data_IF_889719510959
#
_entry.id   IF_889719510959
#
_cell.length_a   1.000
_cell.length_b   1.000
_cell.length_c   1.000
_cell.angle_alpha   90.00
_cell.angle_beta   90.00
_cell.angle_gamma   90.00
#
_symmetry.space_group_name_H-M   'P 1'
#
loop_
_entity.id
_entity.type
_entity.pdbx_description
1 polymer ?
#
# COMPACT_ATOMS: atom_id res chain seq x y z
N UNK A 1 -28.28 -13.98 45.65
CA UNK A 1 -27.40 -12.71 45.14
C UNK A 1 -25.65 -12.75 45.91
N UNK A 2 -25.55 -12.89 45.19
CA UNK A 2 -23.59 -12.58 45.56
C UNK A 2 -23.37 -11.04 45.55
N UNK A 3 -23.45 -10.19 46.40
CA UNK A 3 -22.81 -8.80 46.36
C UNK A 3 -21.06 -8.63 46.49
N UNK A 4 -20.66 -8.31 45.30
CA UNK A 4 -18.82 -8.24 45.13
C UNK A 4 -19.10 -6.64 45.88
N UNK A 5 -17.82 -6.75 46.64
CA UNK A 5 -17.93 -5.59 46.89
C UNK A 5 -16.43 -5.12 46.45
N UNK A 6 -16.23 -4.20 45.34
CA UNK A 6 -15.09 -3.81 44.46
C UNK A 6 -14.64 -2.30 45.52
N UNK A 7 -13.06 -3.44 45.73
CA UNK A 7 -12.48 -1.74 46.62
C UNK A 7 -11.67 -1.46 45.57
N UNK A 8 -11.51 -0.02 44.95
CA UNK A 8 -10.43 0.62 44.89
C UNK A 8 -9.22 0.94 44.72
N UNK A 9 -8.85 -0.01 45.80
CA UNK A 9 -7.76 0.40 46.24
C UNK A 9 -6.80 -0.71 46.57
N UNK A 10 -5.75 -0.62 45.73
CA UNK A 10 -4.94 -2.06 45.96
C UNK A 10 -3.36 -1.51 46.37
N UNK A 11 -3.11 -1.51 47.55
CA UNK A 11 -1.78 -0.96 48.43
C UNK A 11 -2.08 0.87 48.62
N UNK A 12 -0.76 1.16 47.99
CA UNK A 12 -1.24 2.74 47.83
C UNK A 12 -1.72 3.25 46.74
N UNK A 13 -1.95 2.89 45.84
CA UNK A 13 -2.59 2.93 44.27
C UNK A 13 -4.03 2.88 44.54
N UNK A 14 -4.58 4.13 43.85
CA UNK A 14 -6.14 4.57 43.83
C UNK A 14 -6.46 4.14 42.42
N UNK A 15 -7.54 3.18 42.08
CA UNK A 15 -7.67 2.27 40.62
C UNK A 15 -9.10 3.18 40.28
N UNK A 16 -8.67 3.43 39.06
CA UNK A 16 -10.37 4.42 38.88
C UNK A 16 -11.19 3.58 38.31
N UNK A 17 -12.39 3.38 38.58
CA UNK A 17 -12.92 2.00 38.37
C UNK A 17 -14.78 3.04 37.05
N UNK A 18 -14.20 4.07 37.04
CA UNK A 18 -15.00 4.77 35.88
C UNK A 18 -14.97 4.18 34.64
N UNK A 19 -16.27 3.90 33.71
CA UNK A 19 -16.26 3.38 32.56
C UNK A 19 -15.48 3.89 31.19
N UNK A 20 -14.71 3.15 30.46
CA UNK A 20 -13.97 3.56 29.75
C UNK A 20 -14.55 3.98 28.27
N UNK A 21 -14.71 4.84 27.89
CA UNK A 21 -15.57 4.88 26.74
C UNK A 21 -14.37 5.32 25.24
N UNK A 22 -14.43 4.86 24.60
CA UNK A 22 -13.77 5.45 22.59
C UNK A 22 -14.96 6.11 22.12
N UNK A 23 -13.88 7.43 22.19
CA UNK A 23 -14.79 8.48 20.89
C UNK A 23 -13.90 8.91 19.78
N UNK A 24 -14.69 8.67 18.54
CA UNK A 24 -13.92 7.96 17.38
C UNK A 24 -14.42 9.50 16.41
N UNK A 25 -13.17 10.16 15.43
CA UNK A 25 -13.44 10.83 14.25
C UNK A 25 -12.49 10.64 13.50
N UNK A 26 -12.52 11.27 12.04
CA UNK A 26 -11.64 11.11 11.00
C UNK A 26 -11.77 12.12 10.12
N UNK A 27 -10.66 13.06 9.97
CA UNK A 27 -10.38 13.87 8.64
C UNK A 27 -9.80 13.32 7.62
N UNK A 28 -10.66 13.69 6.77
CA UNK A 28 -9.95 12.92 5.47
C UNK A 28 -8.90 14.28 4.35
N UNK A 29 -8.15 14.11 4.02
CA UNK A 29 -7.18 14.46 3.01
C UNK A 29 -7.00 13.73 1.36
N UNK A 30 -6.20 14.79 0.84
CA UNK A 30 -6.22 13.75 -0.63
C UNK A 30 -5.75 12.59 -0.11
N UNK A 31 -4.50 12.52 0.67
CA UNK A 31 -3.00 11.47 0.64
C UNK A 31 -3.43 10.53 1.73
N UNK A 32 -3.59 11.26 2.76
CA UNK A 32 -3.96 10.82 4.38
C UNK A 32 -5.08 11.44 5.01
N UNK A 33 -5.40 10.21 5.89
CA UNK A 33 -6.76 10.99 6.87
C UNK A 33 -5.76 10.96 7.81
N UNK A 34 -6.90 11.82 9.19
CA UNK A 34 -6.48 11.96 10.34
C UNK A 34 -7.27 11.50 11.39
N UNK A 35 -6.92 10.00 12.02
CA UNK A 35 -7.51 9.39 13.10
C UNK A 35 -7.71 10.26 14.35
N UNK A 36 -8.33 10.73 14.81
CA UNK A 36 -8.60 10.90 16.14
C UNK A 36 -9.38 10.36 16.88
N UNK A 37 -8.65 9.55 18.05
CA UNK A 37 -9.18 8.61 19.14
C UNK A 37 -9.48 9.70 20.67
N UNK A 38 -10.51 9.81 20.96
CA UNK A 38 -10.22 10.09 21.99
C UNK A 38 -10.82 9.29 23.37
N UNK A 39 -9.86 9.12 24.49
CA UNK A 39 -10.79 8.20 25.72
C UNK A 39 -11.29 8.88 26.41
N UNK A 40 -12.27 8.59 26.73
CA UNK A 40 -13.37 9.29 28.12
C UNK A 40 -13.59 8.56 28.94
N UNK A 41 -13.07 8.47 30.20
CA UNK A 41 -12.56 8.22 31.56
C UNK A 41 -13.63 9.05 32.41
N UNK A 42 -15.27 8.84 32.97
CA UNK A 42 -15.33 9.81 33.85
C UNK A 42 -15.67 11.12 33.02
N UNK A 43 -15.31 12.39 34.02
CA UNK A 43 -14.96 13.48 33.14
C UNK A 43 -13.56 13.92 32.77
N UNK A 44 -12.69 13.03 32.12
CA UNK A 44 -11.38 12.48 31.78
C UNK A 44 -11.63 13.01 30.15
N UNK A 45 -10.87 13.56 29.21
CA UNK A 45 -10.92 13.45 27.82
C UNK A 45 -9.33 13.18 27.14
N UNK A 46 -8.71 12.06 27.06
CA UNK A 46 -7.32 11.96 27.16
C UNK A 46 -7.39 11.21 25.12
N UNK A 47 -6.46 11.88 24.38
CA UNK A 47 -6.07 11.57 23.19
C UNK A 47 -5.37 10.39 23.35
N UNK A 48 -6.02 9.08 22.49
CA UNK A 48 -5.43 8.07 22.31
C UNK A 48 -3.83 7.53 22.30
N UNK A 49 -3.24 8.74 21.57
CA UNK A 49 -2.05 8.99 21.29
C UNK A 49 -1.52 8.95 22.74
N UNK A 50 -1.91 9.14 23.71
CA UNK A 50 -1.02 9.39 24.92
C UNK A 50 -0.68 7.67 25.70
N UNK A 51 -1.75 6.76 25.04
CA UNK A 51 -1.22 5.14 25.69
C UNK A 51 -0.60 4.86 24.71
N UNK A 52 0.19 4.97 23.35
CA UNK A 52 1.20 4.45 22.58
C UNK A 52 2.11 3.69 23.62
N UNK A 53 2.80 4.26 23.93
CA UNK A 53 3.71 3.72 24.55
C UNK A 53 3.67 2.56 25.50
N UNK A 54 2.05 2.74 25.78
CA UNK A 54 2.01 1.70 27.25
C UNK A 54 1.31 0.36 26.22
N UNK A 55 0.53 0.65 25.01
CA UNK A 55 0.49 -0.13 24.20
C UNK A 55 0.99 -1.09 23.51
N UNK A 56 2.74 0.15 23.03
CA UNK A 56 3.60 -1.17 22.22
C UNK A 56 4.69 -1.52 23.07
N UNK A 57 4.50 -1.51 24.85
CA UNK A 57 5.19 -1.58 25.69
C UNK A 57 4.43 -3.11 26.46
N UNK A 58 3.12 -3.63 25.86
CA UNK A 58 2.08 -4.39 26.36
C UNK A 58 2.06 -3.87 28.07
N UNK A 59 2.16 -2.57 28.28
CA UNK A 59 2.06 -1.96 29.57
C UNK A 59 0.62 -2.08 30.41
N UNK A 60 0.28 -2.38 31.32
CA UNK A 60 -2.08 -2.66 31.33
C UNK A 60 -1.94 -1.83 32.09
N UNK A 61 -1.16 -0.99 32.86
CA UNK A 61 -1.32 -0.07 34.00
C UNK A 61 -1.16 1.34 33.21
N UNK A 62 -2.08 2.12 33.43
CA UNK A 62 -1.37 4.03 33.30
C UNK A 62 -1.98 4.91 34.25
N UNK A 63 -0.58 5.42 34.60
CA UNK A 63 -1.57 6.35 35.63
C UNK A 63 -2.09 7.78 34.89
N UNK A 64 -3.16 7.74 35.15
CA UNK A 64 -3.98 9.14 34.98
C UNK A 64 -3.65 10.41 35.72
N UNK A 65 -3.85 11.59 34.59
CA UNK A 65 -3.41 13.24 34.95
C UNK A 65 -4.05 13.47 36.54
N UNK A 66 -5.18 13.04 36.88
CA UNK A 66 -5.71 13.21 38.41
C UNK A 66 -5.01 12.41 39.62
N UNK A 67 -4.05 11.08 39.32
CA UNK A 67 -3.01 10.38 39.85
C UNK A 67 -3.94 9.19 40.07
N UNK A 68 -5.14 9.11 39.57
CA UNK A 68 -5.93 7.66 39.57
C UNK A 68 -4.93 6.75 38.85
N UNK A 69 -4.90 5.71 39.19
CA UNK A 69 -4.45 4.24 37.87
C UNK A 69 -5.37 3.71 37.29
N UNK A 70 -5.14 3.21 35.92
CA UNK A 70 -6.46 2.59 35.48
C UNK A 70 -5.61 1.50 34.60
N UNK A 71 -6.84 0.03 34.40
CA UNK A 71 -6.07 -0.72 33.82
C UNK A 71 -6.39 -0.67 32.27
N UNK A 72 -5.67 -0.88 31.13
CA UNK A 72 -5.80 -0.72 29.81
C UNK A 72 -6.56 -1.74 29.72
N UNK A 73 -7.92 -2.08 28.55
CA UNK A 73 -8.39 -3.38 28.25
C UNK A 73 -7.18 -4.11 27.33
N UNK A 74 -7.68 -5.51 27.44
CA UNK A 74 -6.34 -5.83 27.17
C UNK A 74 -6.62 -6.35 25.41
N UNK A 75 -7.69 -6.21 25.10
CA UNK A 75 -8.42 -6.00 23.22
C UNK A 75 -7.61 -4.84 22.73
N UNK A 76 -7.20 -3.74 23.31
CA UNK A 76 -6.44 -2.81 23.01
C UNK A 76 -5.16 -3.12 22.69
N UNK A 77 -4.72 -4.10 23.27
CA UNK A 77 -3.24 -4.11 22.73
C UNK A 77 -2.68 -5.25 21.20
N UNK A 78 -3.74 -6.03 20.56
CA UNK A 78 -4.33 -6.36 20.08
C UNK A 78 -4.49 -5.91 18.59
N UNK A 79 -5.99 -4.88 18.89
CA UNK A 79 -6.53 -4.01 18.05
C UNK A 79 -5.94 -3.02 17.94
N UNK A 80 -5.28 -2.25 18.52
CA UNK A 80 -5.01 -0.79 18.08
C UNK A 80 -2.89 -0.72 18.14
N UNK A 81 -2.00 -1.81 18.26
CA UNK A 81 -1.12 -1.87 18.30
C UNK A 81 -0.64 -1.64 16.71
N UNK A 82 -1.44 -2.44 15.61
CA UNK A 82 -1.04 -2.27 14.43
C UNK A 82 -1.08 -1.00 13.53
N UNK A 83 -2.20 -0.15 14.48
CA UNK A 83 -2.18 1.42 13.97
C UNK A 83 -1.42 2.23 14.35
N UNK A 84 -0.87 2.16 15.79
CA UNK A 84 -0.17 2.97 16.15
C UNK A 84 1.58 2.82 15.83
N UNK A 85 1.79 1.42 15.10
CA UNK A 85 3.21 1.09 14.99
C UNK A 85 2.98 1.92 13.01
N UNK A 86 1.63 1.77 12.54
CA UNK A 86 1.47 2.04 11.02
C UNK A 86 1.66 3.79 11.28
N UNK A 87 1.04 4.70 11.69
CA UNK A 87 0.32 5.87 12.02
C UNK A 87 1.49 6.65 12.28
N UNK A 88 1.73 8.15 11.78
CA UNK A 88 2.56 8.93 12.13
C UNK A 88 1.56 9.58 13.16
N UNK A 89 2.61 9.82 14.73
CA UNK A 89 1.73 10.90 15.91
C UNK A 89 1.44 11.97 15.41
N UNK A 90 0.54 13.12 15.51
CA UNK A 90 0.71 14.03 15.17
C UNK A 90 0.20 15.04 16.83
N UNK A 91 -0.25 15.97 16.71
CA UNK A 91 -0.92 16.71 17.77
C UNK A 91 -2.22 15.99 18.58
N UNK A 92 -3.15 15.92 17.10
CA UNK A 92 -4.62 15.91 17.48
C UNK A 92 -4.85 14.39 17.67
N UNK A 93 -4.17 13.75 16.93
CA UNK A 93 -4.36 11.87 16.52
C UNK A 93 -3.19 11.24 16.06
N UNK A 94 -3.73 10.39 14.88
CA UNK A 94 -2.92 9.60 14.27
C UNK A 94 -3.03 9.78 12.88
N UNK A 95 -2.05 9.99 12.30
CA UNK A 95 -2.27 10.26 10.73
C UNK A 95 -1.55 8.93 9.83
N UNK A 96 -2.80 8.64 8.96
CA UNK A 96 -2.29 7.25 8.29
C UNK A 96 -2.73 7.46 6.66
N UNK A 97 -1.60 6.79 6.12
CA UNK A 97 -1.82 7.41 4.79
C UNK A 97 -3.18 6.23 4.51
N UNK A 98 -4.51 6.71 3.00
CA UNK A 98 -5.42 5.94 2.99
C UNK A 98 -4.97 4.67 2.25
N UNK A 99 -3.82 4.13 1.97
CA UNK A 99 -3.50 2.21 1.55
C UNK A 99 -3.97 1.55 3.07
N UNK A 100 -4.27 2.27 4.05
CA UNK A 100 -4.28 1.74 5.67
C UNK A 100 -5.73 1.81 6.29
N UNK A 101 -6.56 2.03 5.00
CA UNK A 101 -7.74 2.18 5.50
C UNK A 101 -8.77 1.07 5.99
N UNK A 102 -8.16 -0.02 5.53
CA UNK A 102 -8.81 -1.66 5.32
C UNK A 102 -8.50 -2.08 7.04
N UNK A 103 -7.25 -1.75 7.50
CA UNK A 103 -6.66 -1.91 8.65
C UNK A 103 -7.42 -1.59 10.05
N UNK A 104 -7.70 0.07 9.83
CA UNK A 104 -8.27 1.14 10.29
C UNK A 104 -9.89 0.40 10.64
N UNK A 105 -10.49 0.01 9.96
CA UNK A 105 -11.50 -0.74 9.47
C UNK A 105 -11.94 -1.68 10.40
N UNK A 106 -10.86 -2.50 10.51
CA UNK A 106 -10.95 -3.84 10.91
C UNK A 106 -10.63 -3.91 12.48
N UNK A 107 -9.67 -2.82 13.17
CA UNK A 107 -9.56 -1.93 13.94
C UNK A 107 -10.70 -1.52 15.05
N UNK A 108 -11.20 -0.68 14.14
CA UNK A 108 -12.61 0.11 14.75
C UNK A 108 -14.12 -0.59 14.86
N UNK A 109 -14.33 -1.59 13.85
CA UNK A 109 -16.08 -2.19 13.82
C UNK A 109 -16.59 -1.56 12.87
N UNK A 110 -17.84 -2.47 13.13
CA UNK A 110 -18.45 -1.35 11.63
C UNK A 110 -18.75 0.02 12.48
N UNK A 111 -18.66 0.13 13.51
CA UNK A 111 -19.81 1.05 14.21
C UNK A 111 -18.94 2.14 13.74
N UNK A 112 -17.30 2.34 14.49
CA UNK A 112 -16.21 3.20 13.56
C UNK A 112 -16.52 3.53 12.41
N UNK A 113 -16.65 2.62 11.46
CA UNK A 113 -16.85 2.99 9.71
C UNK A 113 -17.37 4.12 9.32
N UNK A 114 -18.76 4.15 9.76
CA UNK A 114 -19.48 4.77 9.44
C UNK A 114 -19.00 6.60 8.71
N UNK A 115 -18.09 6.84 9.37
CA UNK A 115 -17.44 8.27 9.23
C UNK A 115 -16.50 7.83 7.89
N UNK A 116 -16.18 6.80 7.29
CA UNK A 116 -14.95 6.95 6.11
C UNK A 116 -15.74 6.79 4.82
N UNK A 117 -15.14 6.96 3.94
CA UNK A 117 -15.67 6.87 2.93
C UNK A 117 -16.36 5.52 2.85
N UNK A 118 -18.03 5.39 2.23
CA UNK A 118 -18.35 4.26 1.52
C UNK A 118 -17.38 3.13 0.72
N UNK A 119 -17.08 2.02 1.36
CA UNK A 119 -16.39 1.29 0.21
C UNK A 119 -16.71 1.41 -1.25
N UNK A 120 -16.03 2.23 -2.14
CA UNK A 120 -16.47 3.12 -3.48
C UNK A 120 -16.57 1.57 -4.17
N UNK A 121 -17.58 1.55 -4.45
CA UNK A 121 -17.95 0.20 -5.89
C UNK A 121 -17.05 0.65 -7.38
N UNK A 122 -16.14 -0.29 -7.59
CA UNK A 122 -15.46 -1.05 -8.40
C UNK A 122 -16.21 -0.73 -9.89
N UNK A 123 -16.45 0.09 -10.19
CA UNK A 123 -17.36 0.21 -11.75
C UNK A 123 -16.68 -0.36 -12.64
N UNK A 124 -17.65 -1.18 -13.49
CA UNK A 124 -16.63 -1.82 -15.05
C UNK A 124 -16.27 -0.50 -15.95
N UNK A 125 -14.79 -0.66 -16.22
CA UNK A 125 -14.07 0.62 -17.04
C UNK A 125 -14.26 -0.19 -17.92
N UNK A 126 -14.32 0.03 -19.27
CA UNK A 126 -14.41 -0.39 -20.81
C UNK A 126 -13.11 -0.38 -20.83
N UNK A 127 -12.87 -1.55 -21.42
CA UNK A 127 -11.75 -2.06 -22.32
C UNK A 127 -11.28 -1.23 -23.60
N UNK A 128 -10.05 -1.02 -23.52
CA UNK A 128 -9.76 0.40 -24.44
C UNK A 128 -9.73 -0.62 -26.00
N UNK A 129 -10.30 0.21 -26.67
CA UNK A 129 -10.66 -0.45 -28.37
C UNK A 129 -9.54 -0.60 -28.80
N UNK A 130 -8.60 -0.21 -28.98
CA UNK A 130 -6.96 -0.45 -29.43
C UNK A 130 -6.36 -1.62 -28.52
N UNK A 131 -7.10 -2.40 -27.62
CA UNK A 131 -6.33 -3.51 -27.35
C UNK A 131 -6.64 -4.81 -28.19
N UNK A 132 -5.81 -5.33 -28.94
CA UNK A 132 -6.11 -6.64 -29.41
C UNK A 132 -6.22 -7.87 -28.80
N UNK A 133 -6.96 -8.15 -28.09
CA UNK A 133 -7.29 -8.75 -26.71
C UNK A 133 -8.95 -9.17 -26.43
N UNK A 134 -9.35 -10.35 -26.34
CA UNK A 134 -10.91 -9.85 -25.32
C UNK A 134 -10.15 -10.49 -24.04
N UNK A 135 -10.61 -9.65 -23.13
CA UNK A 135 -10.60 -10.01 -21.40
C UNK A 135 -11.63 -11.06 -21.21
N UNK A 136 -10.94 -11.99 -20.16
CA UNK A 136 -12.34 -13.08 -19.44
C UNK A 136 -13.28 -11.94 -18.53
N UNK A 137 -14.11 -12.40 -17.50
CA UNK A 137 -15.16 -11.86 -16.62
C UNK A 137 -13.96 -11.22 -15.39
N UNK A 138 -13.01 -12.18 -15.03
CA UNK A 138 -12.17 -11.66 -14.06
C UNK A 138 -11.10 -11.25 -14.17
N UNK A 139 -10.47 -11.23 -15.27
CA UNK A 139 -9.17 -10.13 -16.23
C UNK A 139 -10.19 -8.80 -16.04
N UNK A 140 -11.36 -8.69 -16.84
CA UNK A 140 -12.17 -7.32 -16.82
C UNK A 140 -12.04 -6.64 -15.51
N UNK A 141 -12.49 -7.93 -14.16
CA UNK A 141 -12.94 -7.08 -12.72
C UNK A 141 -11.35 -6.73 -12.53
N UNK A 142 -10.01 -6.98 -12.50
CA UNK A 142 -8.93 -6.81 -12.05
C UNK A 142 -8.39 -5.87 -12.95
N UNK A 143 -8.70 -5.81 -14.21
CA UNK A 143 -8.39 -4.38 -15.16
C UNK A 143 -9.12 -2.94 -14.48
N UNK A 144 -10.48 -3.59 -13.61
CA UNK A 144 -11.02 -2.12 -13.26
C UNK A 144 -10.81 -2.08 -12.37
N UNK A 145 -9.99 -3.05 -11.53
CA UNK A 145 -9.53 -2.57 -10.43
C UNK A 145 -8.35 -2.21 -10.27
N UNK A 146 -7.55 -2.40 -10.84
CA UNK A 146 -6.41 -1.60 -11.46
C UNK A 146 -6.39 0.25 -12.06
N UNK A 147 -7.38 0.24 -12.52
CA UNK A 147 -7.79 1.46 -13.11
C UNK A 147 -7.95 2.46 -11.66
N UNK A 148 -9.20 1.54 -11.10
CA UNK A 148 -9.20 2.63 -9.68
C UNK A 148 -8.08 2.73 -8.98
N UNK A 149 -7.65 2.07 -8.81
CA UNK A 149 -6.30 2.48 -7.88
C UNK A 149 -5.61 3.78 -8.54
N UNK A 150 -5.36 3.26 -9.94
CA UNK A 150 -4.31 4.42 -10.56
C UNK A 150 -5.23 5.76 -10.45
N UNK A 151 -6.43 5.83 -10.50
CA UNK A 151 -7.15 7.14 -10.14
C UNK A 151 -7.22 7.50 -9.09
N UNK A 152 -7.13 6.75 -8.01
CA UNK A 152 -6.92 6.76 -6.41
C UNK A 152 -5.37 7.56 -5.99
N UNK A 153 -4.37 7.23 -6.74
CA UNK A 153 -2.90 7.30 -7.08
C UNK A 153 -2.18 6.46 -6.30
N UNK A 154 -3.09 5.09 -5.74
CA UNK A 154 -2.59 4.10 -5.07
C UNK A 154 -1.63 3.13 -6.01
N UNK A 155 -0.93 2.23 -5.40
CA UNK A 155 -0.02 1.20 -5.60
C UNK A 155 -0.75 0.03 -5.85
N UNK A 156 -0.24 -1.19 -6.52
CA UNK A 156 -1.51 -2.51 -6.41
C UNK A 156 -0.63 -3.88 -6.19
N UNK A 157 -1.15 -4.56 -5.72
CA UNK A 157 -0.77 -6.13 -5.66
C UNK A 157 -1.53 -7.00 -6.65
N UNK A 158 -0.94 -7.44 -7.81
CA UNK A 158 -2.33 -8.25 -8.95
C UNK A 158 -1.61 -9.99 -8.57
N UNK A 159 -2.46 -10.42 -7.26
CA UNK A 159 -2.13 -11.76 -6.52
C UNK A 159 -2.80 -12.71 -7.25
N UNK A 160 -3.01 -12.35 -8.63
CA UNK A 160 -3.78 -13.82 -9.54
C UNK A 160 -3.20 -15.31 -9.49
N UNK A 161 -3.35 -16.60 -9.25
CA UNK A 161 -2.93 -17.56 -9.76
C UNK A 161 -1.92 -17.63 -11.05
N UNK A 162 -0.64 -18.29 -11.26
CA UNK A 162 0.16 -18.37 -12.30
C UNK A 162 -0.95 -18.67 -13.34
N UNK A 163 -0.86 -18.44 -14.82
CA UNK A 163 -1.34 -18.40 -15.98
C UNK A 163 -2.53 -17.56 -16.06
N UNK A 164 -3.46 -17.47 -15.02
CA UNK A 164 -4.44 -16.26 -15.02
C UNK A 164 -4.28 -15.06 -16.13
N UNK A 165 -3.46 -14.82 -16.74
CA UNK A 165 -3.59 -14.12 -17.46
C UNK A 165 -3.00 -12.21 -16.94
N UNK A 166 -2.06 -12.29 -15.44
CA UNK A 166 -1.63 -11.01 -15.28
C UNK A 166 -0.81 -9.75 -15.99
N UNK A 167 0.24 -10.41 -17.17
CA UNK A 167 0.07 -9.96 -18.22
C UNK A 167 -0.58 -8.97 -19.13
N UNK A 168 -1.67 -9.73 -19.31
CA UNK A 168 -2.67 -9.03 -20.03
C UNK A 168 -3.61 -8.50 -19.90
N UNK A 169 -3.97 -8.72 -17.99
CA UNK A 169 -4.42 -7.49 -17.43
C UNK A 169 -3.91 -6.00 -17.29
N UNK A 170 -2.17 -6.55 -16.80
CA UNK A 170 -1.43 -5.19 -16.95
C UNK A 170 -1.22 -4.02 -18.32
N UNK A 171 -0.54 -5.02 -19.36
CA UNK A 171 -1.07 -4.62 -20.56
C UNK A 171 -2.48 -3.95 -20.91
N UNK A 172 -3.48 -4.37 -19.98
CA UNK A 172 -4.56 -3.42 -20.47
C UNK A 172 -4.66 -2.04 -20.12
N UNK A 173 -4.39 -2.19 -18.51
CA UNK A 173 -4.26 -0.94 -17.76
C UNK A 173 -3.34 0.31 -18.87
N UNK A 174 -1.85 -0.59 -18.93
CA UNK A 174 -0.96 0.63 -19.74
C UNK A 174 -1.80 0.96 -21.06
N UNK A 175 -2.13 0.28 -21.88
CA UNK A 175 -3.13 0.61 -22.95
C UNK A 175 -4.11 1.80 -23.25
N UNK A 176 -4.71 1.33 -21.28
CA UNK A 176 -5.58 2.50 -21.33
C UNK A 176 -5.14 3.47 -20.63
N UNK A 177 -4.22 3.56 -20.04
CA UNK A 177 -3.13 5.24 -19.91
C UNK A 177 -2.72 6.30 -20.75
N UNK A 178 -1.86 5.07 -21.91
CA UNK A 178 -1.35 5.80 -22.79
C UNK A 178 -2.42 5.89 -23.82
N UNK A 179 -3.52 5.76 -24.26
CA UNK A 179 -4.38 6.70 -25.10
C UNK A 179 -4.11 7.33 -25.77
N UNK A 180 -4.51 7.52 -27.21
CA UNK A 180 -4.19 8.43 -28.08
C UNK A 180 -4.44 10.44 -27.52
N UNK A 181 -5.72 10.31 -26.61
CA UNK A 181 -6.44 10.77 -26.24
C UNK A 181 -5.83 11.64 -24.94
N UNK A 182 -5.02 10.64 -24.47
CA UNK A 182 -4.40 11.57 -23.09
C UNK A 182 -3.43 12.17 -23.78
N UNK A 183 -2.95 13.31 -22.60
CA UNK A 183 -1.82 13.55 -22.40
C UNK A 183 -0.35 12.66 -22.60
N UNK A 184 0.76 13.15 -23.03
CA UNK A 184 1.88 12.30 -23.25
C UNK A 184 1.88 12.14 -21.68
N UNK A 185 2.54 11.01 -21.31
CA UNK A 185 2.76 10.46 -20.07
C UNK A 185 4.44 10.29 -20.19
N UNK A 186 4.61 9.77 -18.92
CA UNK A 186 6.86 8.92 -18.73
C UNK A 186 6.36 7.80 -19.14
N UNK A 187 7.30 7.71 -19.49
CA UNK A 187 7.54 5.89 -20.09
C UNK A 187 7.37 5.08 -18.32
N UNK A 188 6.96 3.54 -18.79
CA UNK A 188 6.75 2.45 -18.07
C UNK A 188 7.99 1.68 -17.68
N UNK A 189 8.40 1.40 -16.54
CA UNK A 189 9.45 0.25 -16.11
C UNK A 189 8.92 -0.50 -15.90
N UNK A 190 8.85 -2.03 -16.89
CA UNK A 190 8.81 -3.70 -16.25
C UNK A 190 9.79 -4.13 -16.37
N UNK A 191 9.83 -4.44 -15.17
CA UNK A 191 10.98 -5.67 -14.25
C UNK A 191 10.85 -6.71 -13.86
N UNK A 192 11.35 -7.66 -14.77
CA UNK A 192 11.06 -9.29 -15.07
C UNK A 192 11.93 -10.38 -14.88
N UNK A 193 11.69 -11.71 -14.31
CA UNK A 193 12.37 -12.37 -14.23
C UNK A 193 13.07 -12.16 -15.95
N UNK A 194 14.57 -12.62 -16.15
CA UNK A 194 15.40 -12.88 -17.67
C UNK A 194 14.55 -13.91 -18.15
N UNK A 195 13.67 -15.18 -18.11
CA UNK A 195 12.59 -16.02 -18.58
C UNK A 195 11.67 -15.52 -18.83
N UNK A 196 11.22 -14.70 -18.34
CA UNK A 196 10.08 -13.64 -19.03
C UNK A 196 10.24 -12.64 -20.19
N UNK A 197 11.27 -12.56 -19.91
CA UNK A 197 11.49 -11.03 -20.67
C UNK A 197 11.01 -10.91 -22.08
N UNK A 198 11.35 -11.99 -23.10
CA UNK A 198 10.92 -12.63 -24.13
C UNK A 198 9.52 -12.47 -24.31
N UNK A 199 8.59 -13.29 -23.15
CA UNK A 199 7.19 -13.27 -23.22
C UNK A 199 6.62 -12.30 -23.23
N UNK A 200 6.81 -11.27 -22.18
CA UNK A 200 6.66 -9.99 -21.95
C UNK A 200 6.33 -9.45 -22.80
N UNK A 201 7.51 -9.45 -23.45
CA UNK A 201 7.53 -8.12 -25.05
C UNK A 201 6.59 -8.77 -26.14
N UNK A 202 6.67 -10.00 -26.08
CA UNK A 202 6.00 -10.47 -27.76
C UNK A 202 4.35 -10.25 -27.09
N UNK A 203 3.80 -10.11 -26.18
CA UNK A 203 2.54 -10.21 -25.65
C UNK A 203 2.32 -8.72 -25.81
N UNK A 204 2.97 -8.09 -25.36
CA UNK A 204 2.80 -6.55 -25.16
C UNK A 204 2.85 -6.25 -27.20
N UNK A 205 3.76 -6.54 -27.66
CA UNK A 205 3.57 -6.49 -29.48
C UNK A 205 2.14 -6.88 -29.67
N UNK A 206 1.75 -8.57 -29.56
CA UNK A 206 0.88 -9.10 -30.12
C UNK A 206 -0.56 -7.99 -29.34
N UNK A 207 -0.53 -7.55 -28.10
CA UNK A 207 -2.20 -7.34 -27.44
C UNK A 207 -2.26 -5.95 -27.40
N UNK A 208 -0.67 -4.51 -27.49
CA UNK A 208 -0.82 -3.67 -28.18
C UNK A 208 -0.83 -3.10 -28.82
N UNK A 209 -0.19 -1.50 -29.23
CA UNK A 209 -0.01 -1.15 -30.43
C UNK A 209 1.07 0.05 -29.82
N UNK A 210 1.35 0.29 -28.25
CA UNK A 210 2.50 0.85 -27.35
C UNK A 210 3.77 0.33 -28.53
N UNK A 211 5.21 1.38 -28.14
CA UNK A 211 6.49 1.85 -28.64
C UNK A 211 6.78 1.12 -27.29
N UNK A 212 7.91 0.25 -27.25
CA UNK A 212 8.51 -0.58 -26.27
C UNK A 212 9.95 -0.66 -27.20
N UNK A 213 11.00 -0.64 -25.79
CA UNK A 213 12.32 -0.92 -26.02
C UNK A 213 12.39 -2.15 -24.65
N UNK A 214 13.63 -2.79 -24.55
CA UNK A 214 14.30 -3.63 -23.84
C UNK A 214 15.75 -2.67 -23.61
N UNK A 215 15.50 -2.21 -22.38
CA UNK A 215 17.05 -1.68 -21.60
C UNK A 215 17.68 -2.73 -21.31
N UNK A 216 19.13 -2.95 -21.80
CA UNK A 216 19.97 -3.25 -21.32
C UNK A 216 21.50 -2.96 -21.60
N UNK A 217 22.56 -2.88 -20.96
CA UNK A 217 24.18 -2.48 -21.13
C UNK A 217 24.33 -1.57 -21.98
N UNK A 218 23.96 -1.93 -23.68
CA UNK A 218 24.32 -1.55 -24.72
C UNK A 218 23.77 -0.47 -25.05
N UNK A 219 22.94 0.63 -24.16
CA UNK A 219 22.27 1.61 -24.45
C UNK A 219 23.07 2.51 -23.71
N UNK A 220 23.66 3.70 -23.79
CA UNK A 220 24.30 4.89 -23.90
C UNK A 220 23.32 5.84 -23.32
N UNK A 221 22.92 5.91 -21.62
CA UNK A 221 21.75 7.14 -21.53
C UNK A 221 22.99 8.53 -21.11
N UNK A 222 22.26 9.65 -21.12
CA UNK A 222 22.82 10.63 -20.52
C UNK A 222 21.81 10.95 -19.05
N UNK A 223 22.57 10.62 -17.65
CA UNK A 223 22.04 10.81 -16.82
C UNK A 223 21.65 11.90 -16.59
N UNK A 224 21.95 13.10 -17.31
CA UNK A 224 21.56 14.47 -16.95
C UNK A 224 20.17 14.91 -17.56
N UNK A 225 19.91 13.99 -18.90
CA UNK A 225 18.58 14.30 -19.51
C UNK A 225 18.04 13.00 -20.02
N UNK A 226 17.85 11.77 -18.74
CA UNK A 226 16.92 10.68 -19.11
C UNK A 226 15.68 10.39 -20.18
N UNK A 227 15.34 11.74 -19.80
CA UNK A 227 13.74 11.98 -20.64
C UNK A 227 14.06 12.19 -21.73
N UNK A 228 15.02 12.24 -22.59
CA UNK A 228 15.27 12.36 -24.25
C UNK A 228 15.64 10.83 -24.46
N UNK A 229 15.85 9.96 -23.68
CA UNK A 229 16.20 8.24 -24.13
C UNK A 229 14.44 8.24 -23.43
N UNK A 230 14.11 8.04 -22.76
CA UNK A 230 13.08 6.80 -22.28
C UNK A 230 11.91 7.59 -22.73
N UNK A 231 11.69 9.03 -22.66
CA UNK A 231 10.41 9.96 -23.26
C UNK A 231 10.04 9.07 -24.55
N UNK A 232 10.72 8.54 -25.36
CA UNK A 232 10.19 8.41 -26.63
C UNK A 232 9.13 6.79 -26.87
N UNK A 233 9.42 6.27 -25.31
CA UNK A 233 8.79 5.02 -25.37
C UNK A 233 7.70 5.29 -24.36
N UNK A 234 6.83 3.81 -24.55
CA UNK A 234 5.64 4.03 -23.69
C UNK A 234 6.09 2.87 -22.74
N UNK A 235 6.48 1.53 -23.64
CA UNK A 235 7.43 0.51 -22.18
C UNK A 235 8.56 0.06 -22.41
N UNK A 236 9.14 0.02 -21.34
CA UNK A 236 10.58 -0.23 -21.04
C UNK A 236 10.83 -1.70 -20.46
N UNK A 237 11.28 -2.73 -21.04
CA UNK A 237 11.52 -3.39 -20.01
C UNK A 237 12.82 -3.56 -19.94
N UNK A 238 13.12 -4.64 -18.46
CA UNK A 238 14.54 -4.89 -17.87
C UNK A 238 14.30 -5.99 -17.22
N UNK A 239 15.44 -6.42 -16.92
CA UNK A 239 15.51 -7.62 -15.67
C UNK A 239 15.53 -7.65 -14.42
N UNK A 240 15.55 -7.90 -13.48
CA UNK A 240 16.02 -7.47 -11.82
C UNK A 240 17.52 -7.26 -11.30
N UNK A 241 18.47 -8.04 -12.52
CA UNK A 241 19.93 -8.05 -12.36
C UNK A 241 20.14 -6.81 -13.25
N UNK A 242 19.34 -6.67 -14.67
CA UNK A 242 19.95 -4.87 -15.38
C UNK A 242 19.59 -3.94 -14.10
N UNK A 243 18.35 -3.66 -13.67
CA UNK A 243 17.54 -2.70 -12.98
C UNK A 243 18.41 -2.24 -11.79
N UNK A 244 19.18 -3.79 -11.03
CA UNK A 244 20.01 -3.46 -10.04
C UNK A 244 21.63 -2.69 -10.35
N UNK A 245 21.98 -3.14 -11.82
CA UNK A 245 23.08 -2.86 -12.15
C UNK A 245 23.26 -1.45 -12.49
N UNK A 246 21.75 -0.83 -12.83
CA UNK A 246 22.10 0.24 -13.61
C UNK A 246 21.20 1.12 -12.99
N UNK A 247 20.85 1.01 -11.65
CA UNK A 247 20.01 1.35 -10.65
C UNK A 247 20.35 3.60 -10.94
N UNK A 248 21.62 3.96 -10.71
CA UNK A 248 21.87 5.36 -10.61
C UNK A 248 21.56 5.62 -11.99
N UNK A 249 21.47 5.18 -13.30
CA UNK A 249 20.25 5.63 -14.42
C UNK A 249 18.94 5.59 -14.36
N UNK A 250 18.49 4.38 -13.55
CA UNK A 250 17.01 4.55 -13.63
C UNK A 250 16.10 5.27 -12.94
N UNK A 251 17.39 5.23 -11.59
CA UNK A 251 16.35 6.50 -10.62
C UNK A 251 16.43 8.08 -11.07
N UNK A 252 17.27 7.86 -11.73
CA UNK A 252 17.10 9.70 -12.40
C UNK A 252 16.10 9.57 -13.38
N UNK A 253 15.23 9.42 -13.71
CA UNK A 253 13.23 9.29 -13.93
C UNK A 253 12.39 8.98 -13.38
N UNK A 254 11.86 9.76 -13.51
CA UNK A 254 10.32 9.90 -13.21
C UNK A 254 9.97 8.81 -14.07
N UNK A 255 9.02 7.47 -13.50
CA UNK A 255 8.25 6.81 -14.37
C UNK A 255 7.03 6.83 -14.14
N UNK A 256 5.86 6.81 -15.29
CA UNK A 256 4.58 6.58 -15.15
C UNK A 256 4.20 5.71 -14.51
N UNK A 257 4.32 4.28 -14.54
CA UNK A 257 4.29 2.98 -13.55
C UNK A 257 5.60 2.54 -13.29
N UNK A 258 5.57 1.87 -12.37
CA UNK A 258 6.86 0.66 -11.94
C UNK A 258 6.62 -0.62 -12.16
N UNK A 259 6.21 -0.99 -12.66
CA UNK A 259 5.74 -2.83 -12.46
C UNK A 259 6.81 -4.01 -12.30
N UNK A 260 6.48 -4.63 -11.13
CA UNK A 260 7.81 -5.46 -10.85
C UNK A 260 7.03 -6.97 -11.15
N UNK A 261 6.82 -7.44 -11.72
CA UNK A 261 6.82 -8.78 -12.07
C UNK A 261 7.89 -9.93 -11.63
N UNK A 262 6.67 -11.40 -10.90
CA UNK A 262 7.38 -12.34 -9.97
C UNK A 262 7.81 -11.53 -8.88
N UNK A 263 6.94 -10.85 -8.19
CA UNK A 263 7.55 -9.84 -6.95
C UNK A 263 8.05 -10.93 -6.01
N UNK A 264 8.18 -11.50 -5.69
CA UNK A 264 9.15 -12.36 -4.89
C UNK A 264 10.33 -12.22 -4.72
N UNK A 265 10.96 -11.52 -5.90
CA UNK A 265 12.22 -11.29 -6.48
C UNK A 265 12.85 -10.38 -5.23
N UNK A 266 11.87 -9.02 -4.57
CA UNK A 266 12.33 -8.77 -3.82
C UNK A 266 11.22 -8.39 -1.99
N UNK A 267 11.07 -10.25 -1.89
CA UNK A 267 10.84 -10.13 -0.80
C UNK A 267 11.56 -10.18 0.06
N UNK A 268 13.05 -10.22 0.01
CA UNK A 268 13.86 -9.66 1.46
C UNK A 268 14.46 -8.73 1.22
N UNK A 269 13.77 -8.04 2.17
CA UNK A 269 14.00 -6.19 2.60
C UNK A 269 15.81 -6.01 2.39
N UNK A 270 16.26 -7.17 2.65
CA UNK A 270 17.79 -6.98 2.78
C UNK A 270 18.73 -6.61 1.75
N UNK A 271 17.95 -7.52 1.09
CA UNK A 271 18.83 -7.90 -0.47
C UNK A 271 19.03 -6.95 -1.23
N UNK A 272 19.98 -6.52 -1.99
CA UNK A 272 20.40 -5.64 -3.44
C UNK A 272 19.52 -4.99 -4.15
N UNK A 273 18.60 -6.09 -4.28
CA UNK A 273 17.60 -6.05 -5.26
C UNK A 273 15.98 -5.22 -5.02
N UNK A 274 16.16 -5.52 -3.12
CA UNK A 274 15.07 -4.59 -2.77
C UNK A 274 15.42 -3.30 -2.97
N UNK A 275 16.84 -3.33 -2.24
CA UNK A 275 16.72 -1.45 -2.19
C UNK A 275 16.98 -0.90 -3.23
N UNK A 276 17.52 -1.23 -4.35
CA UNK A 276 17.42 -0.87 -6.03
C UNK A 276 16.07 -0.48 -6.69
N UNK A 277 14.92 -1.08 -5.95
CA UNK A 277 13.56 -0.99 -6.54
C UNK A 277 12.96 -0.21 -5.80
N UNK A 278 13.54 0.26 -4.51
CA UNK A 278 12.92 1.44 -3.39
C UNK A 278 13.32 2.30 -4.05
N UNK A 279 14.74 2.72 -4.71
CA UNK A 279 15.34 3.99 -5.42
C UNK A 279 14.79 4.36 -6.55
N UNK A 280 14.01 3.77 -7.05
CA UNK A 280 13.37 4.17 -8.62
C UNK A 280 12.20 5.43 -8.06
N UNK A 281 11.98 6.08 -9.09
CA UNK A 281 10.88 7.02 -9.18
C UNK A 281 10.09 6.59 -9.96
N UNK A 282 8.99 6.73 -9.41
CA UNK A 282 7.28 7.04 -10.32
C UNK A 282 6.18 7.44 -9.44
N UNK A 283 4.88 7.55 -10.53
CA UNK A 283 3.96 8.18 -10.35
C UNK A 283 3.37 7.08 -9.41
N UNK A 284 3.63 5.39 -9.72
CA UNK A 284 2.46 4.19 -9.28
C UNK A 284 3.84 3.34 -9.46
N UNK A 285 2.91 2.80 -8.43
CA UNK A 285 3.59 1.34 -8.67
C UNK A 285 2.61 -0.11 -8.80
N UNK A 286 2.71 -1.10 -9.09
CA UNK A 286 2.27 -2.46 -9.58
C UNK A 286 2.88 -3.49 -9.43
N UNK A 287 2.63 -4.60 -8.66
CA UNK A 287 3.63 -5.89 -8.17
C UNK A 287 2.62 -7.09 -8.95
N UNK A 288 3.23 -8.18 -9.50
CA UNK A 288 2.30 -8.81 -10.05
C UNK A 288 3.31 -10.18 -9.37
N UNK A 289 2.21 -11.45 -8.60
CA UNK A 289 2.63 -12.23 -7.98
C UNK A 289 1.41 -13.78 -8.40
N UNK A 290 2.13 -14.88 -8.33
CA UNK A 290 1.19 -15.77 -8.13
C UNK A 290 1.12 -16.38 -6.53
N UNK A 291 2.50 -16.06 -5.51
CA UNK A 291 2.86 -16.77 -4.51
C UNK A 291 2.69 -15.03 -3.68
N UNK A 292 1.98 -14.30 -3.37
CA UNK A 292 2.18 -13.07 -2.42
C UNK A 292 2.60 -13.63 -0.59
N UNK A 293 2.74 -14.52 -0.22
CA UNK A 293 3.51 -15.18 0.82
C UNK A 293 3.64 -16.24 0.51
N UNK A 294 5.02 -16.62 0.43
CA UNK A 294 6.03 -17.83 0.27
C UNK A 294 6.30 -18.81 1.82
N UNK A 295 7.15 -17.76 2.60
CA UNK A 295 7.42 -18.56 4.14
C UNK A 295 7.29 -17.38 5.41
N UNK A 296 6.84 -15.94 4.85
CA UNK A 296 6.40 -15.13 6.24
C UNK A 296 5.76 -14.00 5.76
N UNK A 297 5.23 -12.97 6.78
CA UNK A 297 4.55 -12.21 6.36
C UNK A 297 4.93 -11.07 6.27
N UNK A 298 6.61 -11.14 6.44
CA UNK A 298 8.37 -10.26 6.39
C UNK A 298 7.60 -10.12 4.52
N UNK A 299 8.24 -11.09 3.56
CA UNK A 299 7.61 -11.68 2.13
C UNK A 299 6.58 -10.63 1.83
N UNK A 300 5.32 -10.14 2.35
CA UNK A 300 4.71 -9.36 2.36
C UNK A 300 4.59 -8.15 2.50
N UNK A 301 5.17 -7.60 3.48
CA UNK A 301 5.76 -6.30 4.10
C UNK A 301 6.60 -5.66 3.11
N UNK A 302 7.48 -6.47 2.48
CA UNK A 302 8.29 -5.95 1.62
C UNK A 302 7.86 -5.92 0.27
N UNK A 303 6.69 -6.48 -0.40
CA UNK A 303 5.85 -5.95 -1.33
C UNK A 303 5.12 -5.02 -1.10
N UNK A 304 4.21 -4.26 0.19
CA UNK A 304 3.72 -3.38 0.43
C UNK A 304 4.95 -2.23 0.66
N UNK A 305 5.71 -2.79 0.90
CA UNK A 305 6.70 -1.39 1.24
C UNK A 305 7.16 -0.84 0.10
N UNK A 306 7.34 -1.76 -1.20
CA UNK A 306 7.16 -1.37 -2.33
C UNK A 306 6.36 -0.59 -3.02
N UNK A 307 4.91 -0.98 -2.64
CA UNK A 307 3.65 -0.63 -3.13
C UNK A 307 3.52 1.12 -2.82
#
# INVERSE_FOLDING_TARGET
QHSFHLTSNVGTALYCLDEIRIEQSCDDEVDWFELHITVVIGNLRIPFSRFRKHILEEKREYLLPDGRMILLPEEWFSKYANLLEMGVQTEKGIRLKHAFIGAVQTALGEDGVKKFPAKQQIHNVAVPRTLKATLRPYQQKGFSWMVHLHKQGFGGCLADDMGLGKTLQTLTLLQYIYKPSAPKQPATLIVVPTSLLHNWRREAKRFTGLSMMEYNNTVAIDKKRPEKFFGHFHLIFTTYGMMRNNIDILCSYCFEYIVLDESQNIKNSESLTFRSAIRLQSKHRLVLTGTPIENSLKDLWAQFHFI
#
